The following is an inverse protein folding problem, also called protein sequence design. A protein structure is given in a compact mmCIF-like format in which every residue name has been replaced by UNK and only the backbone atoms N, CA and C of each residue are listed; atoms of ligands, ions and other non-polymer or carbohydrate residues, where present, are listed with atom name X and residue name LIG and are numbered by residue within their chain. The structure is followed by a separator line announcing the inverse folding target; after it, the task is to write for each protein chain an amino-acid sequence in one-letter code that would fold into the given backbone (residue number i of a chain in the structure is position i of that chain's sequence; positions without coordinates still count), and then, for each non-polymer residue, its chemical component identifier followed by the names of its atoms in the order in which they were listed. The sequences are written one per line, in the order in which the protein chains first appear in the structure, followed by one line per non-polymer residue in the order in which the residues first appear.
data_IF_050342842202
#
_entry.id   IF_050342842202
#
_cell.length_a   1.000
_cell.length_b   1.000
_cell.length_c   1.000
_cell.angle_alpha   90.00
_cell.angle_beta   90.00
_cell.angle_gamma   90.00
#
_symmetry.space_group_name_H-M   'P 1'
#
loop_
_entity.id
_entity.type
_entity.pdbx_description
1 polymer ?
#
# COMPACT_ATOMS: atom_id res chain seq x y z
N UNK A 1 -23.78 -9.28 5.51
CA UNK A 1 -22.66 -10.21 4.47
C UNK A 1 -22.35 -9.37 3.11
N UNK A 2 -20.85 -9.40 3.14
CA UNK A 2 -19.97 -8.01 2.50
C UNK A 2 -20.17 -8.57 1.12
N UNK A 3 -21.40 -8.52 0.47
CA UNK A 3 -21.43 -8.96 -1.00
C UNK A 3 -21.38 -8.39 -2.22
N UNK A 4 -20.85 -7.14 -2.29
CA UNK A 4 -21.05 -5.75 -3.19
C UNK A 4 -19.66 -5.23 -2.83
N UNK A 5 -18.40 -5.75 -2.58
CA UNK A 5 -17.43 -4.95 -2.76
C UNK A 5 -17.02 -4.79 -4.05
N UNK A 6 -16.36 -3.52 -4.63
CA UNK A 6 -16.27 -3.83 -6.35
C UNK A 6 -14.69 -3.67 -6.17
N UNK A 7 -14.11 -4.43 -6.60
CA UNK A 7 -12.24 -4.39 -6.95
C UNK A 7 -11.63 -3.35 -7.54
N UNK A 8 -11.19 -2.32 -6.43
CA UNK A 8 -10.50 -1.20 -7.58
C UNK A 8 -9.14 -2.03 -8.56
N UNK A 9 -9.32 -1.62 -9.25
CA UNK A 9 -8.66 -1.76 -10.73
C UNK A 9 -8.91 -0.62 -11.75
N UNK A 10 -7.93 -0.51 -12.42
CA UNK A 10 -7.36 0.28 -13.32
C UNK A 10 -8.52 0.14 -14.75
N UNK A 11 -9.32 1.21 -14.97
CA UNK A 11 -10.34 1.34 -15.63
C UNK A 11 -10.02 1.04 -17.33
N UNK A 12 -10.76 0.64 -18.18
CA UNK A 12 -10.33 0.34 -19.46
C UNK A 12 -10.79 1.45 -20.76
N UNK A 13 -9.49 1.39 -21.07
CA UNK A 13 -9.51 2.43 -22.53
C UNK A 13 -10.08 2.52 -23.63
N UNK A 14 -11.14 2.39 -23.96
CA UNK A 14 -11.65 2.07 -25.10
C UNK A 14 -10.98 2.41 -26.03
N UNK A 15 -11.39 1.67 -27.69
CA UNK A 15 -10.61 2.02 -28.70
C UNK A 15 -10.75 3.30 -29.64
N UNK A 16 -10.02 3.68 -29.74
CA UNK A 16 -10.51 5.04 -30.87
C UNK A 16 -9.39 5.49 -31.93
N UNK A 17 -9.74 5.80 -32.80
CA UNK A 17 -8.73 5.80 -34.15
C UNK A 17 -7.93 6.64 -33.84
N UNK A 18 -7.36 7.52 -32.95
CA UNK A 18 -6.75 8.38 -32.93
C UNK A 18 -5.33 8.19 -32.64
N UNK A 19 -4.91 6.88 -31.82
CA UNK A 19 -3.68 6.18 -31.45
C UNK A 19 -2.47 6.28 -32.49
N UNK A 20 -1.50 6.89 -32.50
CA UNK A 20 0.03 6.18 -33.13
C UNK A 20 0.30 4.90 -33.46
N UNK A 21 0.78 4.64 -33.98
CA UNK A 21 1.08 2.99 -34.05
C UNK A 21 2.82 3.13 -33.51
N UNK A 22 3.31 2.73 -32.70
CA UNK A 22 4.55 2.50 -32.67
C UNK A 22 5.21 0.73 -32.79
N UNK A 23 5.53 0.85 -33.95
CA UNK A 23 6.23 -0.28 -34.40
C UNK A 23 7.83 -0.43 -34.07
N UNK A 24 8.30 -2.19 -34.11
CA UNK A 24 9.57 -2.30 -33.78
C UNK A 24 10.66 -1.50 -35.02
N UNK A 25 11.74 -0.74 -34.85
CA UNK A 25 12.83 0.01 -35.68
C UNK A 25 11.96 1.67 -35.21
N UNK A 26 11.13 1.98 -34.90
CA UNK A 26 9.74 3.61 -34.66
C UNK A 26 11.34 4.01 -33.61
N UNK A 27 11.32 5.45 -34.45
CA UNK A 27 12.72 6.62 -33.04
C UNK A 27 11.63 6.63 -32.36
N UNK A 28 11.90 6.73 -30.89
CA UNK A 28 11.51 6.80 -29.64
C UNK A 28 11.63 8.46 -29.63
N UNK A 29 12.44 8.98 -30.00
CA UNK A 29 12.74 10.56 -30.16
C UNK A 29 11.59 10.81 -30.59
N UNK A 30 10.98 10.70 -32.06
CA UNK A 30 9.74 11.49 -32.54
C UNK A 30 8.39 10.37 -31.96
N UNK A 31 8.34 9.46 -31.29
CA UNK A 31 7.25 8.90 -30.14
C UNK A 31 7.29 10.02 -29.28
N UNK A 32 8.01 10.45 -28.72
CA UNK A 32 8.45 11.67 -27.09
C UNK A 32 7.79 12.72 -27.49
N UNK A 33 7.87 13.39 -28.60
CA UNK A 33 7.46 14.48 -29.46
C UNK A 33 6.06 14.13 -29.28
N UNK A 34 5.82 13.08 -29.94
CA UNK A 34 3.87 12.84 -30.04
C UNK A 34 3.60 12.64 -28.55
N UNK A 35 3.93 12.24 -27.65
CA UNK A 35 3.97 12.33 -26.43
C UNK A 35 3.77 13.39 -26.00
N UNK A 36 4.30 14.51 -25.74
CA UNK A 36 4.31 15.82 -25.53
C UNK A 36 3.50 16.50 -25.94
N UNK A 37 2.72 16.80 -27.23
CA UNK A 37 1.91 16.92 -28.34
C UNK A 37 0.57 16.55 -27.92
N UNK A 38 0.48 15.61 -27.05
CA UNK A 38 -0.62 14.79 -26.41
C UNK A 38 -1.20 13.70 -26.86
N UNK A 39 -0.51 12.86 -27.94
CA UNK A 39 -0.76 11.67 -28.45
C UNK A 39 -0.78 10.54 -28.26
N UNK A 40 -1.50 9.90 -28.08
CA UNK A 40 -1.58 8.50 -27.02
C UNK A 40 -0.46 7.68 -28.56
N UNK A 41 0.06 6.76 -27.95
CA UNK A 41 1.10 5.91 -28.84
C UNK A 41 0.28 4.29 -28.23
N UNK A 42 0.20 3.72 -29.56
CA UNK A 42 0.28 2.38 -29.40
C UNK A 42 1.02 1.39 -29.54
N UNK A 43 1.44 0.54 -28.56
CA UNK A 43 2.60 -0.41 -28.93
C UNK A 43 2.16 -1.58 -29.57
N UNK A 44 2.76 -2.02 -30.53
CA UNK A 44 2.30 -3.01 -31.83
C UNK A 44 2.46 -4.05 -31.81
N UNK A 45 4.00 -3.80 -31.91
CA UNK A 45 5.14 -5.12 -32.21
C UNK A 45 5.47 -5.90 -31.12
N UNK A 46 6.34 -5.53 -29.93
CA UNK A 46 7.08 -6.19 -28.99
C UNK A 46 6.77 -5.24 -27.59
N UNK A 47 6.55 -6.26 -26.27
CA UNK A 47 6.74 -5.58 -25.71
C UNK A 47 8.03 -4.69 -25.25
N UNK A 48 9.25 -5.09 -25.24
CA UNK A 48 10.01 -4.29 -25.26
C UNK A 48 9.87 -2.48 -25.65
N UNK A 49 9.38 -3.05 -26.76
CA UNK A 49 9.28 -1.77 -27.64
C UNK A 49 8.90 -0.36 -26.03
N UNK A 50 8.07 -0.86 -25.66
CA UNK A 50 7.37 -0.01 -24.89
C UNK A 50 8.02 -0.02 -23.71
N UNK A 51 9.26 -0.83 -23.34
CA UNK A 51 9.81 -0.42 -22.21
C UNK A 51 11.18 0.81 -22.75
N UNK A 52 11.58 0.74 -23.64
CA UNK A 52 12.51 1.36 -24.46
C UNK A 52 11.50 2.88 -24.16
N UNK A 53 10.53 2.59 -24.73
CA UNK A 53 10.26 4.05 -24.98
C UNK A 53 9.86 4.61 -23.65
N UNK A 54 9.91 4.11 -22.56
CA UNK A 54 9.27 4.50 -21.14
C UNK A 54 10.83 4.89 -20.68
N UNK A 55 11.97 3.94 -20.81
CA UNK A 55 13.26 4.49 -20.57
C UNK A 55 13.92 5.44 -21.09
N UNK A 56 13.89 6.11 -22.55
CA UNK A 56 14.12 7.05 -23.02
C UNK A 56 12.97 8.36 -23.08
N UNK A 57 12.03 8.17 -22.33
CA UNK A 57 11.10 9.04 -21.94
C UNK A 57 11.68 9.73 -20.81
N UNK A 58 11.88 8.89 -19.46
CA UNK A 58 12.51 9.07 -18.50
C UNK A 58 14.10 9.75 -18.53
N UNK A 59 15.05 9.11 -19.65
CA UNK A 59 16.29 10.04 -19.56
C UNK A 59 15.68 11.27 -20.40
N UNK A 60 15.26 11.60 -21.22
CA UNK A 60 14.17 12.90 -21.42
C UNK A 60 14.17 13.98 -20.82
N UNK A 61 12.78 13.74 -19.52
CA UNK A 61 12.68 14.39 -18.71
C UNK A 61 13.84 14.56 -17.95
N UNK A 62 14.36 14.18 -17.24
CA UNK A 62 15.62 14.22 -16.89
C UNK A 62 16.60 14.98 -17.12
N UNK A 63 16.85 15.78 -18.19
CA UNK A 63 17.83 16.39 -18.85
C UNK A 63 17.11 17.95 -19.03
N UNK A 64 15.47 17.83 -19.42
CA UNK A 64 15.19 19.22 -19.27
C UNK A 64 14.14 19.66 -17.83
N UNK A 65 13.47 18.66 -16.76
CA UNK A 65 13.74 19.05 -15.51
C UNK A 65 14.53 18.96 -14.75
N UNK A 66 14.97 20.00 -13.91
CA UNK A 66 15.69 19.67 -12.79
C UNK A 66 14.68 18.74 -11.83
N UNK A 67 15.47 17.92 -10.78
CA UNK A 67 14.81 16.79 -9.84
C UNK A 67 15.54 16.97 -8.74
N UNK A 68 16.21 17.89 -8.54
CA UNK A 68 17.60 18.14 -7.44
C UNK A 68 16.39 18.60 -5.65
N UNK A 69 15.72 19.34 -5.87
CA UNK A 69 14.83 19.70 -5.01
C UNK A 69 13.56 18.98 -4.67
N UNK A 70 12.51 18.57 -3.96
CA UNK A 70 11.31 17.73 -3.73
C UNK A 70 10.56 18.49 -4.49
N UNK A 71 10.25 19.44 -4.86
CA UNK A 71 9.54 20.29 -5.82
C UNK A 71 9.66 20.04 -7.18
N UNK A 72 11.26 20.03 -7.62
CA UNK A 72 11.21 19.61 -8.79
C UNK A 72 11.18 18.10 -9.33
N UNK A 73 11.51 16.98 -7.76
CA UNK A 73 11.28 15.82 -7.97
C UNK A 73 9.51 15.95 -8.63
N UNK A 74 8.75 16.11 -7.35
CA UNK A 74 7.13 16.16 -7.90
C UNK A 74 7.04 16.78 -9.16
N UNK A 75 7.18 18.13 -9.64
CA UNK A 75 7.31 18.78 -11.15
C UNK A 75 7.69 17.39 -12.23
N UNK A 76 8.34 16.59 -11.84
CA UNK A 76 8.98 15.26 -12.83
C UNK A 76 8.39 14.42 -13.24
N UNK A 77 8.06 13.47 -11.31
CA UNK A 77 6.87 13.02 -11.52
C UNK A 77 5.55 12.82 -11.80
N UNK A 78 5.30 14.14 -12.08
CA UNK A 78 3.74 14.62 -12.25
C UNK A 78 3.77 14.48 -14.24
N UNK A 79 4.59 15.29 -14.69
CA UNK A 79 5.02 15.23 -16.42
C UNK A 79 5.63 14.06 -16.62
N UNK A 80 6.14 12.37 -16.13
CA UNK A 80 6.61 11.73 -16.36
C UNK A 80 4.84 10.51 -16.20
N UNK A 81 4.23 10.77 -14.94
CA UNK A 81 3.33 10.28 -15.20
C UNK A 81 2.19 10.68 -16.35
N UNK A 82 1.89 11.81 -16.61
CA UNK A 82 0.75 12.66 -17.52
C UNK A 82 1.57 11.61 -18.84
N UNK A 83 2.77 11.89 -19.39
CA UNK A 83 3.24 11.63 -20.70
C UNK A 83 2.77 10.23 -20.82
N UNK A 84 3.75 9.17 -20.03
CA UNK A 84 3.99 7.80 -19.58
C UNK A 84 2.19 7.50 -19.48
N UNK A 85 1.56 7.46 -19.09
CA UNK A 85 0.12 7.40 -19.32
C UNK A 85 -0.11 7.38 -20.82
N UNK A 86 -0.09 8.24 -21.83
CA UNK A 86 0.04 8.04 -23.64
C UNK A 86 0.45 7.03 -23.84
N UNK A 87 1.53 6.14 -23.63
CA UNK A 87 1.54 5.02 -23.87
C UNK A 87 0.25 3.92 -23.67
N UNK A 88 0.09 3.44 -24.96
CA UNK A 88 -1.02 2.13 -24.65
C UNK A 88 -0.36 0.53 -24.77
N UNK A 89 -1.13 -0.02 -24.59
CA UNK A 89 -1.01 -1.68 -24.87
C UNK A 89 -2.44 -1.85 -25.20
N UNK A 90 -2.52 -2.59 -25.87
CA UNK A 90 -3.82 -3.63 -26.77
C UNK A 90 -3.71 -5.10 -25.64
N UNK A 91 -5.29 -5.07 -25.39
CA UNK A 91 -5.46 -6.28 -24.63
C UNK A 91 -6.72 -6.91 -25.25
N UNK A 92 -6.45 -7.94 -25.52
CA UNK A 92 -7.15 -9.02 -26.57
C UNK A 92 -7.52 -10.72 -25.93
N UNK A 93 -8.96 -10.85 -26.02
CA UNK A 93 -9.61 -12.18 -24.79
C UNK A 93 -8.40 -12.23 -23.68
N UNK A 94 -8.12 -11.07 -23.21
CA UNK A 94 -7.44 -11.15 -22.11
C UNK A 94 -5.89 -11.07 -21.83
N UNK A 95 -5.62 -11.05 -22.72
CA UNK A 95 -4.04 -11.15 -23.26
C UNK A 95 -3.38 -9.87 -24.05
N UNK A 96 -2.15 -9.57 -23.38
CA UNK A 96 -1.74 -8.85 -24.18
C UNK A 96 -1.25 -9.23 -25.67
N UNK A 97 -1.40 -7.76 -26.92
CA UNK A 97 -1.45 -8.43 -27.86
C UNK A 97 0.20 -8.44 -28.71
N UNK A 98 0.83 -6.90 -28.01
CA UNK A 98 2.23 -7.45 -28.08
C UNK A 98 3.41 -8.27 -28.07
N UNK A 99 3.90 -8.79 -29.02
CA UNK A 99 5.15 -10.16 -28.79
C UNK A 99 6.00 -10.08 -27.26
N UNK A 100 6.29 -11.20 -27.08
CA UNK A 100 6.65 -11.28 -25.89
C UNK A 100 6.08 -10.89 -24.51
N UNK A 101 4.93 -10.41 -24.49
CA UNK A 101 4.42 -9.87 -23.38
C UNK A 101 4.12 -10.94 -22.31
N UNK A 102 4.03 -10.43 -20.85
CA UNK A 102 4.24 -11.04 -19.68
C UNK A 102 2.71 -11.80 -19.97
N UNK A 103 3.05 -12.82 -19.19
CA UNK A 103 1.48 -13.45 -18.87
C UNK A 103 0.88 -12.59 -17.50
N UNK A 104 -0.29 -12.13 -17.47
CA UNK A 104 -0.64 -11.56 -16.24
C UNK A 104 -1.92 -11.59 -15.67
N UNK A 105 -2.28 -12.63 -15.04
CA UNK A 105 -3.55 -13.59 -14.15
C UNK A 105 -4.44 -12.30 -13.97
N UNK A 106 -4.44 -11.57 -13.35
CA UNK A 106 -5.09 -10.11 -13.67
C UNK A 106 -5.77 -9.85 -14.35
N UNK A 107 -5.57 -10.29 -15.64
CA UNK A 107 -6.33 -9.50 -16.66
C UNK A 107 -7.62 -10.90 -16.63
N UNK A 108 -7.47 -11.76 -16.86
CA UNK A 108 -8.42 -12.65 -16.77
C UNK A 108 -9.70 -12.69 -15.20
N UNK A 109 -8.73 -12.28 -14.25
CA UNK A 109 -9.59 -12.15 -13.14
C UNK A 109 -9.70 -10.74 -12.73
N UNK A 110 -9.97 -9.77 -13.61
CA UNK A 110 -10.58 -8.72 -13.12
C UNK A 110 -11.14 -8.52 -14.64
N UNK A 111 -11.42 -8.55 -16.00
CA UNK A 111 -11.95 -8.07 -16.67
C UNK A 111 -12.51 -9.38 -17.61
N UNK A 112 -13.07 -10.20 -17.09
CA UNK A 112 -13.69 -11.63 -17.91
C UNK A 112 -14.64 -10.83 -18.68
N UNK A 113 -15.55 -10.02 -18.42
CA UNK A 113 -16.37 -9.39 -19.43
C UNK A 113 -16.12 -8.37 -20.61
N UNK A 114 -14.40 -8.32 -20.49
CA UNK A 114 -13.96 -7.24 -21.52
C UNK A 114 -12.90 -8.00 -22.69
N UNK A 115 -13.41 -8.40 -23.67
CA UNK A 115 -12.69 -9.14 -24.67
C UNK A 115 -11.71 -7.90 -25.61
N UNK A 116 -12.08 -7.23 -25.74
CA UNK A 116 -11.07 -5.63 -26.40
C UNK A 116 -11.22 -4.54 -26.02
N UNK A 117 -9.33 -4.24 -25.57
CA UNK A 117 -9.54 -2.94 -24.43
C UNK A 117 -8.14 -2.50 -24.25
N UNK A 118 -7.85 -1.32 -24.27
CA UNK A 118 -6.49 -0.78 -23.53
C UNK A 118 -6.25 -0.41 -22.62
N UNK A 119 -4.92 -0.45 -21.74
CA UNK A 119 -4.37 -0.05 -20.72
C UNK A 119 -2.92 0.66 -21.13
N UNK A 120 -3.07 1.52 -20.12
CA UNK A 120 -1.60 2.56 -20.04
C UNK A 120 -0.38 1.41 -19.84
N UNK A 121 0.93 1.70 -20.49
CA UNK A 121 1.80 1.02 -20.34
C UNK A 121 2.11 0.16 -18.77
N UNK A 122 2.05 2.00 -17.99
CA UNK A 122 2.21 1.83 -15.95
C UNK A 122 1.58 0.97 -15.31
N UNK A 123 0.40 0.98 -15.89
CA UNK A 123 -0.54 0.19 -15.14
C UNK A 123 -0.25 -1.30 -15.39
N UNK A 124 -0.12 -1.69 -16.78
CA UNK A 124 0.07 -3.54 -17.19
C UNK A 124 1.39 -3.47 -16.58
N UNK A 125 2.56 -2.71 -16.26
CA UNK A 125 3.51 -2.72 -15.31
C UNK A 125 3.34 -3.30 -14.07
N UNK A 126 2.54 -2.11 -13.28
CA UNK A 126 2.10 -2.63 -12.16
C UNK A 126 1.38 -3.62 -11.76
N UNK A 127 0.17 -4.12 -13.13
CA UNK A 127 -0.55 -5.26 -12.80
C UNK A 127 0.75 -6.68 -13.38
N UNK A 128 1.83 -6.73 -13.71
CA UNK A 128 2.46 -7.60 -14.14
C UNK A 128 3.61 -7.70 -12.65
N UNK A 129 3.57 -6.75 -12.01
CA UNK A 129 4.69 -6.64 -10.71
C UNK A 129 3.71 -7.19 -9.55
N UNK A 130 2.57 -6.94 -9.47
CA UNK A 130 1.28 -6.88 -8.89
C UNK A 130 1.68 -8.60 -8.43
N UNK A 131 0.91 -9.11 -10.00
CA UNK A 131 0.94 -10.71 -10.40
C UNK A 131 1.57 -11.66 -9.75
N UNK A 132 3.23 -11.11 -10.07
CA UNK A 132 4.69 -12.30 -9.89
C UNK A 132 4.41 -12.02 -8.37
N UNK A 133 4.00 -10.72 -6.94
CA UNK A 133 3.84 -11.11 -5.62
C UNK A 133 2.89 -11.77 -5.68
N UNK A 134 1.57 -11.92 -6.17
CA UNK A 134 0.59 -12.65 -5.84
C UNK A 134 1.03 -14.33 -6.21
N UNK A 135 1.95 -14.88 -7.60
CA UNK A 135 1.77 -15.89 -7.59
C UNK A 135 2.86 -16.43 -7.05
N UNK A 136 3.74 -15.81 -6.82
CA UNK A 136 5.14 -16.69 -5.57
C UNK A 136 5.15 -15.89 -4.28
N UNK A 137 4.06 -15.32 -3.79
CA UNK A 137 4.47 -15.07 -2.86
C UNK A 137 5.48 -14.19 -2.26
N UNK A 138 5.07 -13.72 -0.63
CA UNK A 138 6.01 -13.12 0.04
C UNK A 138 6.06 -14.10 1.33
N UNK A 139 7.67 -14.37 1.41
CA UNK A 139 8.11 -14.85 2.61
C UNK A 139 8.33 -14.27 4.20
N UNK A 140 7.59 -13.84 4.78
CA UNK A 140 7.46 -13.00 6.26
C UNK A 140 8.35 -13.44 7.10
N UNK A 141 9.16 -13.23 7.92
CA UNK A 141 9.82 -13.81 8.67
C UNK A 141 9.11 -14.27 10.24
N UNK A 142 7.91 -13.86 10.17
CA UNK A 142 7.31 -13.66 11.71
C UNK A 142 6.17 -14.32 10.90
N UNK A 143 6.18 -14.70 9.61
CA UNK A 143 4.57 -15.82 9.72
C UNK A 143 5.32 -17.09 9.38
N UNK A 144 4.39 -18.18 9.18
CA UNK A 144 4.94 -19.78 8.76
C UNK A 144 4.78 -20.16 7.29
N UNK A 145 3.77 -18.95 7.08
CA UNK A 145 3.34 -19.47 5.37
C UNK A 145 3.41 -18.01 4.98
N UNK A 146 3.78 -18.27 3.10
CA UNK A 146 3.62 -17.28 2.41
C UNK A 146 2.62 -15.96 2.76
N UNK A 147 2.67 -15.16 2.42
CA UNK A 147 1.75 -13.82 1.61
C UNK A 147 1.46 -13.60 0.35
N UNK A 148 0.44 -13.80 0.05
CA UNK A 148 -0.05 -13.42 -1.10
C UNK A 148 -0.89 -12.20 -1.44
N UNK A 149 0.05 -10.73 -1.43
CA UNK A 149 -0.68 -9.63 -1.59
C UNK A 149 -1.75 -9.57 -2.58
N UNK A 150 -2.87 -9.06 -2.77
CA UNK A 150 -3.78 -8.87 -3.74
C UNK A 150 -3.48 -8.14 -4.48
N UNK A 151 -3.92 -7.28 -5.45
CA UNK A 151 -3.54 -6.37 -6.79
C UNK A 151 -3.93 -5.21 -5.54
N UNK A 152 -3.27 -3.69 -5.71
CA UNK A 152 -2.68 -2.40 -4.96
C UNK A 152 -3.48 -2.91 -3.26
N UNK A 153 -2.79 -3.73 -2.90
CA UNK A 153 -2.86 -3.87 -1.27
C UNK A 153 -1.53 -3.63 -1.14
N UNK A 154 -1.33 -2.57 -0.17
CA UNK A 154 0.18 -2.52 0.81
C UNK A 154 0.45 -3.90 1.45
N UNK A 155 1.50 -4.22 1.17
CA UNK A 155 2.37 -5.49 1.95
C UNK A 155 3.13 -4.68 2.52
N UNK A 156 4.53 -4.96 3.71
CA UNK A 156 5.91 -5.09 3.88
C UNK A 156 6.89 -5.61 3.44
N UNK A 157 7.72 -4.97 2.46
CA UNK A 157 9.15 -4.93 2.08
C UNK A 157 9.88 -4.85 2.99
N UNK A 158 10.06 -4.48 4.31
CA UNK A 158 10.99 -4.61 5.61
C UNK A 158 9.94 -4.86 6.94
N UNK A 159 10.87 -5.76 7.58
CA UNK A 159 10.21 -6.53 8.23
C UNK A 159 10.62 -6.21 9.97
N UNK A 160 11.37 -4.93 10.54
CA UNK A 160 11.60 -4.99 11.32
C UNK A 160 10.36 -4.24 12.61
N UNK A 161 9.61 -3.72 11.86
CA UNK A 161 8.12 -3.26 12.60
C UNK A 161 7.52 -4.60 13.13
N UNK A 162 7.39 -5.69 12.24
CA UNK A 162 6.53 -7.11 12.14
C UNK A 162 7.35 -7.59 13.48
N UNK A 163 8.71 -7.64 13.42
CA UNK A 163 9.48 -8.59 14.49
C UNK A 163 9.39 -7.54 15.78
N UNK A 164 9.28 -6.52 15.98
CA UNK A 164 8.84 -5.78 16.79
C UNK A 164 7.43 -5.94 17.71
N UNK A 165 6.71 -6.33 16.79
CA UNK A 165 5.46 -6.28 16.75
C UNK A 165 5.08 -8.05 17.70
N UNK A 166 6.35 -8.99 16.65
CA UNK A 166 6.17 -10.49 17.09
C UNK A 166 6.50 -10.56 18.59
N UNK A 167 8.25 -9.85 18.64
CA UNK A 167 8.37 -10.08 19.94
C UNK A 167 7.86 -9.15 21.50
N UNK A 168 6.46 -8.32 21.02
CA UNK A 168 5.30 -7.84 21.67
C UNK A 168 4.55 -8.82 22.54
N UNK A 169 4.14 -9.51 21.27
CA UNK A 169 2.88 -10.32 21.39
C UNK A 169 3.34 -11.63 22.15
N UNK A 170 4.89 -12.13 21.88
CA UNK A 170 5.12 -12.89 22.91
C UNK A 170 5.39 -12.39 24.49
N UNK A 171 5.22 -11.15 24.61
CA UNK A 171 5.23 -11.01 25.76
C UNK A 171 4.52 -10.32 26.44
N UNK A 172 2.85 -10.41 25.86
CA UNK A 172 1.57 -10.12 26.01
C UNK A 172 1.18 -11.11 26.80
N UNK A 173 0.40 -10.67 28.24
CA UNK A 173 -0.20 -11.25 29.07
C UNK A 173 -1.51 -11.45 29.38
N UNK A 174 -2.11 -9.97 28.64
CA UNK A 174 -3.41 -9.36 28.59
C UNK A 174 -4.63 -10.82 28.04
N UNK A 175 -5.87 -10.38 28.18
CA UNK A 175 -6.94 -11.45 27.51
C UNK A 175 -6.58 -11.62 26.12
N UNK A 176 -6.76 -12.55 25.19
CA UNK A 176 -6.90 -13.05 23.81
C UNK A 176 -7.82 -13.46 22.87
N UNK A 177 -9.12 -12.66 23.77
CA UNK A 177 -10.17 -13.32 23.47
C UNK A 177 -10.83 -12.27 22.28
N UNK A 178 -10.47 -11.01 22.28
CA UNK A 178 -11.09 -10.05 20.88
C UNK A 178 -9.83 -8.97 20.70
N UNK A 179 -9.58 -8.88 19.65
CA UNK A 179 -8.71 -7.86 19.24
C UNK A 179 -9.28 -7.23 18.01
N UNK A 180 -8.88 -5.97 17.56
CA UNK A 180 -8.87 -5.31 15.97
C UNK A 180 -7.80 -4.66 15.46
N UNK A 181 -7.73 -5.09 14.77
CA UNK A 181 -6.80 -5.16 13.33
C UNK A 181 -7.46 -3.76 12.41
N UNK A 182 -7.03 -2.52 12.77
CA UNK A 182 -6.99 -1.36 11.90
C UNK A 182 -6.15 -1.32 10.54
N UNK A 183 -6.31 -1.01 9.40
CA UNK A 183 -5.92 -0.90 8.59
C UNK A 183 -5.81 -2.29 8.04
N UNK A 184 -6.15 -3.39 7.79
CA UNK A 184 -5.34 -4.66 7.68
C UNK A 184 -4.56 -5.00 6.31
N UNK A 185 -4.69 -4.43 5.52
CA UNK A 185 -4.09 -4.50 4.45
C UNK A 185 -3.58 -5.94 4.55
N UNK A 186 -2.76 -6.29 3.51
CA UNK A 186 -2.63 -7.77 3.86
C UNK A 186 -2.43 -9.18 4.63
N UNK A 187 -3.00 -8.47 5.92
CA UNK A 187 -3.25 -9.46 6.91
C UNK A 187 -2.22 -10.06 7.70
N UNK A 188 -1.03 -8.94 7.84
CA UNK A 188 -0.17 -9.77 8.48
C UNK A 188 0.07 -9.65 9.57
N UNK A 189 -0.29 -8.38 10.94
CA UNK A 189 -0.67 -7.99 12.14
C UNK A 189 -1.85 -9.25 12.35
N UNK A 190 -2.96 -9.27 11.33
CA UNK A 190 -4.22 -10.39 11.76
C UNK A 190 -3.56 -11.63 12.19
N UNK A 191 -2.75 -11.87 10.99
CA UNK A 191 -2.24 -13.35 10.93
C UNK A 191 -1.47 -13.81 12.56
N UNK A 192 -0.42 -12.76 12.94
CA UNK A 192 0.47 -12.96 14.03
C UNK A 192 -0.20 -12.92 15.44
N UNK A 193 -1.31 -12.17 15.15
CA UNK A 193 -2.55 -12.15 16.81
C UNK A 193 -2.85 -13.56 16.70
N UNK A 194 -3.30 -13.93 15.64
CA UNK A 194 -4.13 -15.11 15.45
C UNK A 194 -3.26 -16.19 16.00
N UNK A 195 -1.29 -16.37 15.57
CA UNK A 195 -0.70 -17.59 15.79
C UNK A 195 -0.40 -17.24 17.06
N UNK A 196 -0.43 -16.10 17.48
CA UNK A 196 -0.05 -15.93 19.33
C UNK A 196 -1.41 -16.19 20.52
N UNK A 197 -2.29 -16.77 19.52
CA UNK A 197 -3.38 -17.50 20.55
C UNK A 197 -4.56 -16.66 20.62
N UNK A 198 -5.00 -15.19 20.05
CA UNK A 198 -6.33 -14.49 19.93
C UNK A 198 -7.05 -15.51 19.27
N UNK A 199 -8.40 -15.48 20.32
CA UNK A 199 -9.53 -16.23 19.60
C UNK A 199 -10.41 -15.67 18.55
N UNK A 200 -10.30 -14.45 18.58
CA UNK A 200 -11.24 -13.34 17.34
C UNK A 200 -10.46 -12.15 17.35
N UNK A 201 -10.18 -12.24 15.40
CA UNK A 201 -9.51 -11.24 15.42
C UNK A 201 -10.59 -10.35 14.40
N UNK A 202 -10.80 -8.83 14.26
CA UNK A 202 -12.22 -7.78 13.81
C UNK A 202 -11.11 -6.79 12.81
N UNK A 203 -10.88 -7.73 11.63
CA UNK A 203 -9.67 -6.25 10.44
C UNK A 203 -10.85 -5.36 9.56
N UNK A 204 -10.37 -4.28 9.51
CA UNK A 204 -10.81 -3.33 8.83
C UNK A 204 -10.25 -2.96 7.88
N UNK A 205 -10.13 -2.63 6.42
CA UNK A 205 -9.81 -1.98 5.41
C UNK A 205 -10.33 -0.48 5.07
N UNK A 206 -10.31 0.40 4.29
CA UNK A 206 -10.88 1.61 3.59
C UNK A 206 -10.62 0.60 2.32
N UNK A 207 -9.43 -0.13 1.26
CA UNK A 207 -8.89 -0.41 0.84
C UNK A 207 -10.08 -1.74 0.00
N UNK A 208 -10.98 -1.70 -0.86
CA UNK A 208 -11.57 -2.94 -0.82
C UNK A 208 -10.85 -3.73 -1.63
N UNK A 209 -9.40 -3.72 -2.10
CA UNK A 209 -8.94 -4.52 -2.77
C UNK A 209 -8.26 -5.58 -1.19
N UNK A 210 -7.62 -5.26 -0.15
CA UNK A 210 -7.29 -5.98 0.85
C UNK A 210 -8.55 -6.51 1.36
N UNK A 211 -9.70 -6.05 1.65
CA UNK A 211 -10.97 -7.10 2.08
C UNK A 211 -11.12 -8.15 1.13
N UNK A 212 -10.86 -8.25 -0.33
CA UNK A 212 -11.44 -8.88 -1.32
C UNK A 212 -10.33 -9.90 -1.03
N UNK A 213 -9.02 -9.70 -1.13
CA UNK A 213 -7.44 -10.32 -1.51
C UNK A 213 -7.56 -11.12 0.24
N UNK A 214 -7.36 -10.59 1.08
CA UNK A 214 -7.62 -11.72 2.10
C UNK A 214 -8.83 -12.23 2.88
N UNK A 215 -10.16 -11.87 2.50
CA UNK A 215 -11.18 -13.37 1.99
C UNK A 215 -10.99 -14.03 1.13
N UNK A 216 -10.50 -14.06 0.02
CA UNK A 216 -9.79 -15.38 -0.79
C UNK A 216 -9.05 -16.17 -0.49
N UNK A 217 -7.73 -15.29 0.47
CA UNK A 217 -6.84 -16.01 0.95
C UNK A 217 -7.32 -16.87 2.38
N UNK A 218 -8.38 -16.46 2.93
CA UNK A 218 -9.19 -16.77 4.37
C UNK A 218 -9.89 -18.32 3.70
N UNK A 219 -10.54 -18.20 2.32
CA UNK A 219 -11.42 -18.90 2.12
C UNK A 219 -10.69 -20.54 2.13
N UNK A 220 -9.61 -20.36 1.49
CA UNK A 220 -8.32 -21.59 1.37
C UNK A 220 -7.83 -21.98 2.91
N UNK A 221 -8.11 -21.25 3.96
CA UNK A 221 -7.73 -21.85 5.12
C UNK A 221 -9.02 -21.90 6.28
N UNK A 222 -8.45 -22.24 7.50
CA UNK A 222 -9.35 -22.17 8.24
C UNK A 222 -9.60 -20.76 9.33
N UNK A 223 -8.58 -19.85 9.13
CA UNK A 223 -8.73 -18.47 9.03
C UNK A 223 -9.85 -17.57 9.16
N UNK A 224 -11.06 -17.86 8.64
CA UNK A 224 -12.23 -17.59 8.50
C UNK A 224 -13.11 -17.81 9.76
N UNK A 225 -12.95 -18.30 10.59
CA UNK A 225 -13.29 -18.35 11.98
C UNK A 225 -13.00 -17.87 12.86
N UNK A 226 -11.45 -17.63 12.52
CA UNK A 226 -10.95 -16.22 13.91
C UNK A 226 -10.69 -15.30 13.36
N UNK A 227 -10.69 -14.45 11.35
CA UNK A 227 -10.64 -13.54 11.12
C UNK A 227 -12.05 -13.16 10.50
N UNK A 228 -12.84 -11.87 10.84
CA UNK A 228 -13.70 -11.17 10.78
C UNK A 228 -13.06 -10.07 10.24
N UNK A 229 -13.64 -9.83 8.51
CA UNK A 229 -13.43 -8.60 8.08
C UNK A 229 -14.56 -7.57 7.84
N UNK A 230 -14.31 -6.33 7.89
CA UNK A 230 -15.20 -5.26 7.37
C UNK A 230 -14.46 -4.16 6.34
N UNK A 231 -15.47 -4.04 5.90
CA UNK A 231 -15.00 -2.76 4.69
C UNK A 231 -15.32 -1.16 5.29
N UNK A 232 -15.10 -0.58 5.10
CA UNK A 232 -14.99 0.82 5.60
C UNK A 232 -13.99 1.65 6.43
N UNK A 233 -13.44 2.84 6.76
CA UNK A 233 -13.02 3.97 7.45
C UNK A 233 -13.00 3.64 9.08
N UNK A 234 -11.51 3.47 9.33
CA UNK A 234 -10.72 3.10 10.58
C UNK A 234 -11.80 2.13 10.63
N UNK A 235 -12.79 1.85 11.71
CA UNK A 235 -13.28 1.04 12.61
C UNK A 235 -14.37 0.14 11.52
N UNK A 236 -14.80 0.43 10.27
CA UNK A 236 -16.02 0.42 9.76
C UNK A 236 -16.94 0.48 10.57
N UNK A 237 -17.87 -0.43 11.07
CA UNK A 237 -19.16 -0.50 11.63
C UNK A 237 -19.00 -1.56 12.71
N UNK A 238 -17.63 -1.70 13.40
CA UNK A 238 -17.09 -2.36 14.79
C UNK A 238 -17.29 -1.28 16.14
N UNK A 239 -18.35 -1.84 16.48
CA UNK A 239 -19.06 -0.27 17.93
C UNK A 239 -18.64 -1.71 19.07
N UNK A 240 -18.39 -3.03 18.63
CA UNK A 240 -18.57 -3.79 19.92
C UNK A 240 -16.39 -3.18 20.74
N UNK A 241 -16.34 -3.16 22.35
CA UNK A 241 -15.67 -3.22 22.98
C UNK A 241 -14.59 -4.46 22.66
N UNK A 242 -13.07 -4.06 22.86
CA UNK A 242 -12.15 -4.78 22.97
C UNK A 242 -10.86 -5.00 23.83
N UNK A 243 -10.39 -6.13 24.03
CA UNK A 243 -8.83 -6.03 24.87
C UNK A 243 -7.59 -5.84 24.35
N UNK A 244 -7.77 -5.52 22.65
CA UNK A 244 -7.07 -4.92 21.96
C UNK A 244 -7.26 -4.39 20.58
N UNK A 245 -6.39 -3.12 20.42
CA UNK A 245 -6.92 -2.33 19.22
C UNK A 245 -5.20 -2.26 19.23
N UNK A 246 -5.21 -2.60 17.26
CA UNK A 246 -3.79 -2.56 16.53
C UNK A 246 -4.09 -1.99 15.65
N UNK A 247 -3.01 -0.75 15.28
CA UNK A 247 -2.88 -0.12 14.09
C UNK A 247 -1.87 0.16 13.41
N UNK A 248 -0.98 -0.05 12.41
CA UNK A 248 -0.22 0.41 11.51
C UNK A 248 -0.62 1.37 10.71
N UNK A 249 -0.49 2.55 10.86
CA UNK A 249 -1.08 3.73 9.91
C UNK A 249 -0.44 4.28 8.84
N UNK A 250 -0.46 4.81 8.02
CA UNK A 250 0.01 5.27 7.22
C UNK A 250 1.57 6.16 8.19
N UNK A 251 2.84 6.28 7.55
CA UNK A 251 3.58 7.20 8.83
C UNK A 251 4.13 8.43 8.11
N UNK A 252 3.76 8.77 7.04
CA UNK A 252 3.87 10.33 6.12
C UNK A 252 2.53 11.12 6.47
N UNK A 253 2.95 12.34 6.67
CA UNK A 253 1.36 13.02 6.63
C UNK A 253 1.67 13.79 5.26
N UNK A 254 0.05 13.82 4.87
CA UNK A 254 -0.02 13.90 3.60
C UNK A 254 0.36 15.73 3.24
N UNK A 255 1.02 15.38 2.31
CA UNK A 255 1.49 16.96 1.92
C UNK A 255 0.23 17.36 0.75
N UNK A 256 -0.35 18.85 0.43
CA UNK A 256 -0.80 19.06 -0.54
C UNK A 256 -0.44 18.89 -2.16
N UNK A 257 1.30 19.26 -2.29
CA UNK A 257 1.54 19.34 -3.55
C UNK A 257 2.00 17.89 -3.94
N UNK A 258 1.22 16.41 -3.22
CA UNK A 258 2.07 15.29 -3.92
C UNK A 258 0.87 14.29 -4.32
N UNK A 259 0.01 15.25 -5.65
CA UNK A 259 -0.76 14.56 -6.22
C UNK A 259 -1.54 13.66 -5.82
N UNK A 260 -2.15 12.60 -6.55
CA UNK A 260 -3.04 11.62 -6.20
C UNK A 260 -2.23 10.68 -4.79
N UNK A 261 -2.57 10.20 -3.79
CA UNK A 261 -1.87 9.98 -2.66
C UNK A 261 -2.14 8.45 -2.33
N UNK A 262 -1.01 7.82 -1.99
CA UNK A 262 -1.36 6.49 -1.51
C UNK A 262 -1.51 6.49 -0.09
N UNK A 263 -3.10 5.62 -0.07
CA UNK A 263 -3.35 5.98 1.30
C UNK A 263 -2.80 4.65 2.30
N UNK A 264 -2.23 4.14 1.79
CA UNK A 264 -1.53 3.60 2.46
C UNK A 264 0.04 3.56 3.05
N UNK A 265 0.48 4.91 2.81
CA UNK A 265 1.82 5.71 2.97
C UNK A 265 2.01 7.27 3.62
N UNK A 266 0.77 7.47 3.38
CA UNK A 266 0.78 9.00 3.61
C UNK A 266 -0.89 9.41 4.48
N UNK A 267 -1.09 9.90 5.27
CA UNK A 267 -2.60 10.26 6.49
C UNK A 267 -2.47 11.61 6.36
N UNK A 268 -3.82 11.76 6.13
CA UNK A 268 -4.35 13.27 6.43
C UNK A 268 -4.53 13.78 8.20
N UNK A 269 -5.13 14.87 8.16
CA UNK A 269 -4.77 15.92 9.56
C UNK A 269 -5.54 15.04 10.20
N UNK A 270 -6.76 14.65 9.61
CA UNK A 270 -8.25 13.99 10.68
C UNK A 270 -7.49 12.55 10.95
N UNK A 271 -6.65 11.75 10.64
CA UNK A 271 -6.57 10.37 10.55
C UNK A 271 -6.69 10.10 12.30
N UNK A 272 -5.75 10.36 12.48
CA UNK A 272 -5.43 10.42 14.33
C UNK A 272 -5.89 11.15 15.19
N UNK A 273 -6.73 12.10 15.14
CA UNK A 273 -7.41 12.74 16.11
C UNK A 273 -9.13 11.57 16.10
N UNK A 274 -9.25 11.40 15.29
CA UNK A 274 -10.94 10.66 14.61
C UNK A 274 -10.35 9.36 14.82
N UNK A 275 -9.26 8.17 14.87
CA UNK A 275 -8.49 7.21 15.00
C UNK A 275 -8.55 6.96 16.56
N UNK A 276 -8.25 8.35 17.20
CA UNK A 276 -7.66 8.06 18.94
C UNK A 276 -9.51 8.24 19.40
N UNK A 277 -10.25 9.22 19.36
CA UNK A 277 -11.72 9.33 19.44
C UNK A 277 -12.33 8.11 19.28
N UNK A 278 -12.37 7.29 18.01
CA UNK A 278 -12.79 6.22 18.05
C UNK A 278 -12.57 4.87 19.02
N UNK A 279 -10.93 4.98 19.26
CA UNK A 279 -10.61 3.36 19.70
C UNK A 279 -10.96 3.98 21.24
N UNK A 280 -10.95 4.60 21.80
CA UNK A 280 -11.08 4.92 23.36
C UNK A 280 -12.63 4.56 23.29
N UNK A 281 -13.49 4.94 22.25
CA UNK A 281 -14.91 4.29 22.26
C UNK A 281 -15.21 2.68 22.70
N UNK A 282 -13.51 2.12 21.83
CA UNK A 282 -13.89 0.57 21.49
C UNK A 282 -12.93 -0.24 22.58
N UNK A 283 -12.03 0.29 23.13
CA UNK A 283 -11.19 -0.54 23.85
C UNK A 283 -11.71 -0.75 25.53
N UNK A 284 -11.94 -1.81 25.68
CA UNK A 284 -12.28 -1.68 27.14
C UNK A 284 -11.63 -1.49 28.19
N UNK A 285 -11.80 -0.81 29.40
CA UNK A 285 -11.06 -0.09 30.46
C UNK A 285 -9.36 -0.79 30.40
N UNK A 286 -9.46 -1.96 30.94
CA UNK A 286 -7.94 -2.59 30.93
C UNK A 286 -7.13 -2.62 29.64
N UNK A 287 -8.05 -2.55 28.52
CA UNK A 287 -7.56 -2.85 27.05
C UNK A 287 -6.35 -2.38 26.97
N UNK A 288 -5.51 -2.41 25.50
CA UNK A 288 -4.66 -1.99 25.26
C UNK A 288 -4.76 -1.89 23.89
N UNK A 289 -3.81 0.02 23.62
CA UNK A 289 -3.66 0.08 21.95
C UNK A 289 -2.30 0.31 21.76
N UNK A 290 -2.49 -0.36 20.84
CA UNK A 290 -0.95 -0.39 20.17
C UNK A 290 -0.74 0.14 18.80
N UNK A 291 -0.06 0.85 18.74
CA UNK A 291 0.24 1.41 17.34
C UNK A 291 1.95 1.44 16.72
N UNK A 292 1.38 0.98 15.80
CA UNK A 292 3.01 0.18 15.11
C UNK A 292 3.40 1.70 14.29
N UNK A 293 4.71 2.97 14.26
CA UNK A 293 4.79 4.02 13.26
C UNK A 293 6.79 4.00 13.48
N UNK A 294 7.00 5.04 12.87
CA UNK A 294 7.86 5.52 12.46
C UNK A 294 8.84 6.86 12.69
N UNK A 295 9.62 7.13 13.30
CA UNK A 295 10.42 8.47 12.53
C UNK A 295 10.81 8.97 11.83
N UNK A 296 10.03 8.21 10.51
CA UNK A 296 10.23 8.11 9.03
C UNK A 296 10.04 9.63 8.56
N UNK A 297 9.02 10.89 8.86
CA UNK A 297 8.56 11.98 9.27
C UNK A 297 9.43 13.13 9.21
N UNK A 298 9.69 12.92 10.27
CA UNK A 298 10.78 13.69 11.01
C UNK A 298 12.06 13.52 10.60
N UNK A 299 12.64 12.53 10.44
CA UNK A 299 14.45 12.40 9.94
C UNK A 299 14.13 12.76 8.56
N UNK A 300 13.24 13.05 7.74
CA UNK A 300 13.11 13.30 6.19
C UNK A 300 12.89 14.82 5.99
N UNK A 301 12.27 15.58 7.30
CA UNK A 301 11.78 17.21 7.51
C UNK A 301 11.09 16.64 7.07
N UNK A 302 9.73 16.13 6.87
CA UNK A 302 8.76 16.48 6.26
C UNK A 302 7.76 16.76 7.55
N UNK A 303 7.63 16.89 8.71
CA UNK A 303 7.24 17.58 9.79
C UNK A 303 8.00 17.41 10.78
N UNK A 304 7.84 18.09 11.78
CA UNK A 304 8.32 17.86 13.44
C UNK A 304 8.01 17.10 13.82
N UNK A 305 6.06 17.33 13.53
CA UNK A 305 5.20 16.79 14.69
C UNK A 305 5.12 14.93 14.86
N UNK A 306 4.61 14.51 16.27
CA UNK A 306 4.74 13.24 16.38
C UNK A 306 3.35 12.71 16.69
N UNK A 307 2.29 12.34 15.84
CA UNK A 307 0.86 12.15 15.82
C UNK A 307 0.41 11.52 17.07
N UNK A 308 1.22 10.73 17.45
CA UNK A 308 1.19 9.91 18.86
C UNK A 308 1.32 10.68 20.52
N UNK A 309 2.66 11.05 20.10
CA UNK A 309 3.37 12.27 21.08
C UNK A 309 2.05 13.18 21.11
N UNK A 310 1.86 14.08 20.12
CA UNK A 310 0.52 14.84 20.29
C UNK A 310 -0.77 14.21 20.87
N UNK A 311 -0.93 13.21 20.26
CA UNK A 311 -2.56 12.63 21.29
C UNK A 311 -2.23 12.25 22.55
N UNK A 312 -0.67 12.25 23.23
CA UNK A 312 -0.73 11.86 25.09
C UNK A 312 -0.41 13.42 25.53
N UNK A 313 0.20 14.58 24.68
CA UNK A 313 0.15 15.59 25.51
C UNK A 313 -1.04 16.18 25.34
N UNK A 314 -1.81 16.25 24.68
CA UNK A 314 -2.94 17.49 24.47
C UNK A 314 -4.50 16.47 24.31
N UNK A 315 -4.65 15.10 23.81
CA UNK A 315 -5.79 14.43 23.85
C UNK A 315 -6.29 13.73 25.06
N UNK A 316 -5.84 14.07 26.41
CA UNK A 316 -6.34 13.19 27.57
C UNK A 316 -7.01 11.93 27.44
N UNK A 317 -7.12 11.20 26.44
CA UNK A 317 -7.69 9.93 26.07
C UNK A 317 -6.98 8.87 26.64
N UNK A 318 -5.62 8.54 26.22
CA UNK A 318 -4.78 7.26 26.30
C UNK A 318 -3.14 8.32 27.54
N UNK A 319 -2.78 7.41 28.05
CA UNK A 319 -1.25 7.36 28.25
C UNK A 319 -0.32 6.36 28.14
N UNK A 320 0.66 6.92 28.09
CA UNK A 320 2.10 5.64 27.95
C UNK A 320 2.33 4.99 28.52
N UNK A 321 2.23 4.05 28.15
CA UNK A 321 2.40 2.45 29.17
C UNK A 321 3.90 1.99 28.62
N UNK A 322 4.17 1.76 27.57
CA UNK A 322 6.12 1.93 26.94
C UNK A 322 5.75 2.38 25.51
N UNK A 323 7.26 2.35 25.00
CA UNK A 323 7.53 2.54 23.41
C UNK A 323 8.55 1.83 23.33
N UNK A 324 8.46 0.96 22.48
CA UNK A 324 9.74 0.43 21.94
C UNK A 324 10.14 0.48 20.72
N UNK A 325 11.45 0.61 20.61
CA UNK A 325 12.12 1.04 19.26
C UNK A 325 13.28 0.22 18.72
N UNK A 326 13.31 0.05 17.59
CA UNK A 326 13.85 -0.56 17.04
C UNK A 326 14.81 -0.07 15.48
N UNK A 327 15.97 0.24 15.09
CA UNK A 327 16.54 0.66 13.70
C UNK A 327 16.47 -0.51 12.68
N UNK A 328 16.06 0.23 11.67
CA UNK A 328 16.48 -0.43 10.45
C UNK A 328 17.03 -0.66 10.05
N UNK A 329 17.48 -1.36 9.40
CA UNK A 329 18.66 -2.14 8.42
C UNK A 329 19.10 -0.97 7.12
N UNK A 330 19.95 -0.40 7.58
CA UNK A 330 20.75 0.30 6.03
C UNK A 330 19.99 0.08 4.85
N UNK A 331 20.25 0.16 4.03
CA UNK A 331 20.03 0.08 2.52
C UNK A 331 21.03 -0.57 1.72
N UNK A 332 20.49 -2.65 1.12
CA UNK A 332 21.71 -2.84 0.43
C UNK A 332 22.49 -2.10 -0.22
N UNK A 333 23.52 -2.20 -0.80
CA UNK A 333 24.98 -1.09 -1.80
C UNK A 333 23.78 -1.79 -3.07
N UNK A 334 22.91 -2.71 -3.17
CA UNK A 334 22.07 -2.73 -4.75
C UNK A 334 20.85 -1.88 -4.74
N UNK A 335 21.02 -1.05 -3.94
CA UNK A 335 19.64 -0.19 -4.04
C UNK A 335 20.37 1.20 -4.43
N UNK A 336 19.90 1.76 -5.92
CA UNK A 336 20.63 3.19 -6.79
C UNK A 336 20.39 4.38 -6.22
N UNK A 337 19.04 3.94 -4.99
CA UNK A 337 18.43 5.12 -4.53
C UNK A 337 19.37 5.65 -3.12
N UNK A 338 19.86 7.05 -3.26
CA UNK A 338 20.38 7.68 -2.17
C UNK A 338 19.62 7.66 -1.10
N UNK A 339 19.68 6.78 -0.14
CA UNK A 339 19.09 6.73 0.92
C UNK A 339 19.68 6.94 2.54
N UNK A 340 20.83 7.79 2.93
CA UNK A 340 21.47 7.74 3.52
C UNK A 340 21.04 7.81 5.19
N UNK A 341 19.63 8.34 4.97
CA UNK A 341 18.49 8.45 6.34
C UNK A 341 17.97 7.05 6.51
N UNK A 342 18.26 5.86 5.94
CA UNK A 342 17.22 4.96 6.60
C UNK A 342 18.24 4.70 7.91
N UNK A 343 19.67 4.95 7.83
CA UNK A 343 20.40 4.13 9.08
C UNK A 343 20.08 5.05 10.60
N UNK A 344 19.19 6.04 9.72
CA UNK A 344 18.56 7.15 10.91
C UNK A 344 16.73 6.49 10.98
N UNK A 345 16.42 5.63 10.60
CA UNK A 345 15.28 5.46 10.81
C UNK A 345 15.16 4.19 11.71
N UNK A 346 13.86 4.39 12.55
CA UNK A 346 13.77 3.75 13.75
C UNK A 346 12.06 2.99 13.55
N UNK A 347 11.88 1.99 13.70
CA UNK A 347 10.37 1.64 13.93
C UNK A 347 10.15 1.96 15.27
N UNK A 348 8.69 2.04 15.73
CA UNK A 348 8.19 2.60 16.95
C UNK A 348 6.76 1.58 17.16
N UNK A 349 6.92 0.99 18.59
CA UNK A 349 5.70 0.43 19.00
C UNK A 349 5.28 0.92 20.16
N UNK A 350 4.07 2.00 20.11
CA UNK A 350 3.84 2.81 21.06
C UNK A 350 2.46 1.48 21.95
N UNK A 351 2.39 1.40 22.83
CA UNK A 351 1.53 0.74 23.82
C UNK A 351 1.13 1.41 24.37
N UNK A 352 -0.64 1.82 24.60
CA UNK A 352 -1.29 2.64 25.23
C UNK A 352 -2.54 2.21 26.05
N UNK A 353 -2.60 2.74 27.22
CA UNK A 353 -3.56 2.54 27.80
C UNK A 353 -4.98 3.51 28.34
N UNK A 354 -5.78 3.16 28.80
CA UNK A 354 -6.87 4.03 28.81
C UNK A 354 -6.79 5.14 29.60
N UNK A 355 -6.90 6.58 30.31
CA UNK A 355 -7.18 7.03 31.00
C UNK A 355 -8.43 6.49 31.62
N UNK A 356 -8.51 6.69 32.81
CA UNK A 356 -10.05 6.15 33.37
C UNK A 356 -10.18 7.45 34.09
N UNK A 357 -12.07 7.75 33.90
CA UNK A 357 -12.03 8.94 34.59
C UNK A 357 -12.00 8.50 36.11
N UNK A 358 -11.91 9.67 36.77
CA UNK A 358 -11.61 9.38 38.35
C UNK A 358 -13.38 9.23 38.77
#
# INVERSE_FOLDING_TARGET
MITDIKVNKPAPIAFNEKQKSFKHGTDNGSAIEDLIKGKSILIKDFYSDGTSLLHDLHKYLKLKLPNTSFKEQHAYRSEYRKLSNLILLEILDQKLCAKKSPSIGWLEKFYPENNHFFLTFPQIQGLNSSWQWYKNGISIPVLRNKMHPYYGTYFPTRFEHLVLFDNWLKRYEGPKKTVIDVGVGCGVLSLQMVQHGFQKVYATDINPNAIIGLREFMGTTKLSRKIELDFGHLFGKWEKQTELIVFNPPWLPENRDLGSIDDAIYYNKTLFPDFFAAAKKRLLPEGKLVLIFSNLAQITNVTTEHPIETELAEGNRFQLERCYKKSVKAASNKTKRDQHWRSLEEVELWVLTNILPK
#
